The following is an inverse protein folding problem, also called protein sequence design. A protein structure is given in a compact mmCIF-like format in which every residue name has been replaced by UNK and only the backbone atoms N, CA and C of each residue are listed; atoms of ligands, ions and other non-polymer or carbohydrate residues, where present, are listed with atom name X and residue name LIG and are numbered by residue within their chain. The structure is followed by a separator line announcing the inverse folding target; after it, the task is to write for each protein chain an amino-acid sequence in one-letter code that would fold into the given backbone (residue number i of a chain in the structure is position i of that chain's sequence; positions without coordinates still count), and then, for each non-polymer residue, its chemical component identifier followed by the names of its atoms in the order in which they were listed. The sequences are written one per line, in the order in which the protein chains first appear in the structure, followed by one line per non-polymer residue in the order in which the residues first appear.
data_IF_885560451903
#
_entry.id   IF_885560451903
#
_cell.length_a   1.000
_cell.length_b   1.000
_cell.length_c   1.000
_cell.angle_alpha   90.00
_cell.angle_beta   90.00
_cell.angle_gamma   90.00
#
_symmetry.space_group_name_H-M   'P 1'
#
loop_
_entity.id
_entity.type
_entity.pdbx_description
1 polymer ?
#
# COMPACT_ATOMS: atom_id res chain seq x y z
N UNK A 1 22.48 -12.83 10.81
CA UNK A 1 20.94 -12.36 10.34
C UNK A 1 19.68 -11.96 11.53
N UNK A 2 19.67 -11.31 11.85
CA UNK A 2 18.67 -10.69 13.16
C UNK A 2 17.65 -9.29 12.48
N UNK A 3 18.72 -8.42 11.67
CA UNK A 3 18.65 -7.23 11.13
C UNK A 3 17.18 -7.45 10.48
N UNK A 4 16.94 -8.78 9.33
CA UNK A 4 15.55 -8.40 8.43
C UNK A 4 14.41 -8.73 9.44
N UNK A 5 14.18 -9.27 10.94
CA UNK A 5 12.94 -9.44 11.67
C UNK A 5 12.52 -8.09 12.32
N UNK A 6 13.62 -7.61 12.83
CA UNK A 6 12.80 -5.74 13.13
C UNK A 6 12.44 -4.97 12.15
N UNK A 7 12.88 -5.17 10.91
CA UNK A 7 12.17 -4.40 9.67
C UNK A 7 10.99 -4.90 9.40
N UNK A 8 11.17 -6.46 8.72
CA UNK A 8 9.64 -6.59 8.91
C UNK A 8 8.35 -6.34 10.00
N UNK A 9 8.74 -6.29 11.06
CA UNK A 9 8.15 -6.37 12.22
C UNK A 9 7.49 -4.39 12.54
N UNK A 10 8.23 -4.02 11.94
CA UNK A 10 8.22 -2.28 11.51
C UNK A 10 7.22 -2.05 10.79
N UNK A 11 7.40 -2.77 9.34
CA UNK A 11 6.27 -2.45 8.24
C UNK A 11 5.10 -3.12 8.20
N UNK A 12 4.98 -4.43 9.01
CA UNK A 12 3.89 -4.64 9.41
C UNK A 12 2.59 -4.09 10.53
N UNK A 13 3.64 -3.70 11.79
CA UNK A 13 3.34 -2.79 12.38
C UNK A 13 2.59 -1.38 11.23
N UNK A 14 3.41 -0.66 10.59
CA UNK A 14 2.57 0.49 10.10
C UNK A 14 1.61 -0.27 9.51
N UNK A 15 1.37 -1.33 8.34
CA UNK A 15 0.09 -1.69 7.83
C UNK A 15 -0.87 -2.14 8.77
N UNK A 16 -0.49 -2.08 9.76
CA UNK A 16 -1.75 -2.65 10.92
C UNK A 16 -1.91 -1.30 10.90
N UNK A 17 -1.19 -0.11 11.39
CA UNK A 17 -1.66 0.95 11.61
C UNK A 17 -2.57 2.03 10.81
N UNK A 18 -2.92 1.50 9.51
CA UNK A 18 -3.56 1.96 8.53
C UNK A 18 -4.39 1.09 8.34
N UNK A 19 -4.69 -0.31 8.18
CA UNK A 19 -5.84 -1.18 7.97
C UNK A 19 -6.71 -1.38 9.07
N UNK A 20 -6.14 -1.30 10.70
CA UNK A 20 -6.81 -1.82 11.58
C UNK A 20 -6.37 -3.18 11.93
N UNK A 21 -5.83 -3.86 11.02
CA UNK A 21 -5.88 -5.46 10.91
C UNK A 21 -4.03 -5.79 10.64
N UNK A 22 -3.96 -7.14 11.22
CA UNK A 22 -2.69 -7.30 10.69
C UNK A 22 -2.52 -8.36 9.38
N UNK A 23 -2.17 -8.19 8.60
CA UNK A 23 -1.98 -8.94 7.27
C UNK A 23 -1.72 -10.26 7.17
N UNK A 24 -2.49 -11.07 6.27
CA UNK A 24 -2.24 -12.32 6.53
C UNK A 24 -0.73 -12.45 5.66
N UNK A 25 0.09 -13.80 5.90
CA UNK A 25 1.41 -13.92 5.91
C UNK A 25 1.42 -14.08 4.21
N UNK A 26 0.50 -14.75 3.51
CA UNK A 26 0.90 -14.13 2.28
C UNK A 26 0.89 -12.82 1.63
N UNK A 27 0.68 -12.30 2.32
CA UNK A 27 0.77 -10.64 1.63
C UNK A 27 1.99 -10.16 2.02
N UNK A 28 2.36 -10.42 3.28
CA UNK A 28 3.58 -10.06 3.27
C UNK A 28 4.72 -11.08 3.19
N UNK A 29 4.77 -12.35 2.43
CA UNK A 29 5.43 -13.41 1.68
C UNK A 29 5.53 -12.52 0.41
N UNK A 30 4.11 -12.11 -0.07
CA UNK A 30 4.52 -11.23 -1.65
C UNK A 30 5.21 -10.07 -1.46
N UNK A 31 4.83 -9.48 -0.40
CA UNK A 31 5.60 -8.27 -0.16
C UNK A 31 7.22 -8.14 -0.48
N UNK A 32 7.69 -9.64 0.03
CA UNK A 32 9.04 -9.68 0.81
C UNK A 32 9.96 -10.36 -0.61
N UNK A 33 8.42 -10.58 -1.36
CA UNK A 33 9.18 -11.04 -2.60
C UNK A 33 9.48 -10.34 -3.79
N UNK A 34 8.91 -8.63 -3.49
CA UNK A 34 8.91 -7.88 -4.45
C UNK A 34 10.39 -6.86 -4.41
N UNK A 35 10.24 -6.93 -2.01
CA UNK A 35 11.30 -5.22 -2.06
C UNK A 35 11.83 -5.91 -1.25
N UNK A 36 13.01 -5.37 -0.71
CA UNK A 36 14.09 -5.62 0.28
C UNK A 36 13.35 -4.77 1.26
N UNK A 37 13.06 -5.42 2.87
CA UNK A 37 12.51 -4.26 3.68
C UNK A 37 13.99 -3.52 3.94
N UNK A 38 14.80 -3.70 3.91
CA UNK A 38 16.00 -2.87 4.33
C UNK A 38 15.87 -1.86 3.66
N UNK A 39 15.50 -1.41 2.28
CA UNK A 39 14.98 -0.29 1.70
C UNK A 39 13.91 0.36 2.04
N UNK A 40 13.30 0.27 3.09
CA UNK A 40 11.73 0.63 2.79
C UNK A 40 11.68 1.86 3.47
N UNK A 41 11.10 2.66 3.00
CA UNK A 41 10.74 4.38 3.03
C UNK A 41 9.72 4.67 3.76
N UNK A 42 8.75 4.22 3.27
CA UNK A 42 7.35 4.08 3.41
C UNK A 42 6.42 3.15 2.59
N UNK A 43 5.17 2.98 3.42
CA UNK A 43 3.93 1.83 2.70
C UNK A 43 2.52 2.93 3.11
N UNK A 44 1.93 1.95 1.99
CA UNK A 44 0.22 2.46 2.38
C UNK A 44 -0.52 0.87 2.25
N UNK A 45 -1.40 0.82 3.11
CA UNK A 45 -2.36 -0.34 2.90
C UNK A 45 -3.24 -0.17 2.52
N UNK A 46 -4.51 -0.82 1.99
CA UNK A 46 -5.65 -0.84 2.03
C UNK A 46 -6.79 -2.42 2.27
N UNK A 47 -7.48 -2.77 2.94
CA UNK A 47 -8.11 -3.59 3.37
C UNK A 47 -9.42 -3.29 3.11
N UNK A 48 -10.07 -4.05 2.17
CA UNK A 48 -11.51 -3.97 2.05
C UNK A 48 -12.12 -5.52 2.13
N UNK A 49 -13.30 -6.11 2.98
CA UNK A 49 -13.54 -7.36 3.36
C UNK A 49 -15.31 -7.54 2.62
N UNK A 50 -15.53 -7.47 1.34
CA UNK A 50 -16.45 -7.97 0.78
C UNK A 50 -16.48 -7.84 -0.86
N UNK A 51 -17.20 -9.21 -1.32
CA UNK A 51 -17.71 -10.54 -0.38
C UNK A 51 -16.47 -11.36 -0.40
N UNK A 52 -15.55 -11.09 -1.37
CA UNK A 52 -13.89 -11.62 -0.87
C UNK A 52 -12.71 -10.30 -0.29
N UNK A 53 -11.88 -10.61 0.04
CA UNK A 53 -11.14 -9.56 1.13
C UNK A 53 -9.84 -9.20 -0.13
N UNK A 54 -10.13 -7.93 -0.24
CA UNK A 54 -9.00 -7.28 -0.82
C UNK A 54 -7.88 -6.69 0.02
N UNK A 55 -6.45 -7.08 -0.38
CA UNK A 55 -5.13 -6.51 0.25
C UNK A 55 -4.53 -5.82 -0.58
N UNK A 56 -3.98 -4.73 -0.50
CA UNK A 56 -3.51 -3.63 -1.39
C UNK A 56 -2.52 -2.61 -0.61
N UNK A 57 -1.39 -3.13 -1.18
CA UNK A 57 -0.10 -2.60 -0.50
C UNK A 57 0.94 -1.81 -1.55
N UNK A 58 0.73 -0.35 -1.11
CA UNK A 58 1.65 0.07 -2.16
C UNK A 58 3.60 0.52 -1.18
N UNK A 59 4.20 0.83 -1.11
CA UNK A 59 5.25 0.25 -1.13
C UNK A 59 6.70 1.02 -1.24
N UNK A 60 7.64 1.79 -0.85
CA UNK A 60 8.25 3.17 -1.66
C UNK A 60 9.42 2.44 -1.09
N UNK A 61 10.39 2.51 -2.08
CA UNK A 61 11.72 2.12 -1.43
C UNK A 61 12.37 3.44 -1.84
N UNK A 62 13.88 3.46 -1.90
CA UNK A 62 14.98 4.36 -1.78
C UNK A 62 14.67 4.61 -3.60
N UNK A 63 14.68 3.79 -4.63
CA UNK A 63 14.64 3.83 -5.69
C UNK A 63 13.73 3.33 -6.37
N UNK A 64 12.25 2.56 -5.90
CA UNK A 64 11.57 2.08 -6.79
C UNK A 64 9.89 2.35 -6.06
N UNK A 65 9.20 2.03 -6.32
CA UNK A 65 7.62 1.67 -6.08
C UNK A 65 7.21 0.70 -6.30
N UNK A 66 6.75 -0.04 -5.44
CA UNK A 66 6.14 -1.50 -5.57
C UNK A 66 4.18 -1.13 -5.36
N UNK A 67 3.73 -2.23 -6.10
CA UNK A 67 2.14 -2.66 -5.93
C UNK A 67 1.64 -3.82 -5.35
N UNK A 68 1.21 -4.39 -4.50
CA UNK A 68 0.77 -5.35 -4.49
C UNK A 68 -0.77 -5.30 -4.37
N UNK A 69 -1.38 -6.21 -5.42
CA UNK A 69 -2.99 -6.52 -5.00
C UNK A 69 -3.30 -7.99 -4.56
N UNK A 70 -3.49 -8.23 -3.98
CA UNK A 70 -4.16 -9.94 -3.56
C UNK A 70 -5.41 -10.37 -3.16
N UNK A 71 -6.38 -10.64 -3.50
CA UNK A 71 -7.96 -11.10 -2.94
C UNK A 71 -7.72 -12.44 -3.00
N UNK A 72 -8.44 -12.74 -1.39
CA UNK A 72 -8.86 -13.95 -0.98
C UNK A 72 -9.94 -14.32 -0.67
N UNK A 73 -10.35 -15.63 -1.22
CA UNK A 73 -11.70 -16.10 -1.49
C UNK A 73 -12.79 -16.14 0.36
N UNK A 74 -12.31 -15.24 1.20
CA UNK A 74 -13.20 -15.30 2.37
C UNK A 74 -13.17 -13.62 2.83
N UNK A 75 -14.31 -13.49 3.27
CA UNK A 75 -14.93 -12.51 3.87
C UNK A 75 -13.63 -11.84 5.05
N UNK A 76 -13.65 -10.66 5.16
CA UNK A 76 -12.70 -10.32 6.03
C UNK A 76 -10.88 -10.98 6.65
N UNK A 77 -10.21 -11.91 5.83
CA UNK A 77 -9.53 -12.72 5.57
C UNK A 77 -8.37 -11.56 6.20
N UNK A 78 -7.92 -11.80 7.40
CA UNK A 78 -6.54 -11.15 8.30
C UNK A 78 -6.23 -12.35 8.82
N UNK A 79 -4.56 -12.11 9.18
CA UNK A 79 -3.73 -12.60 10.24
C UNK A 79 -3.97 -13.87 11.41
N UNK A 80 -5.47 -12.47 12.08
CA UNK A 80 -6.28 -13.55 13.31
C UNK A 80 -6.91 -14.14 12.98
N UNK A 81 -7.65 -14.63 11.52
CA UNK A 81 -8.60 -15.49 11.14
C UNK A 81 -7.67 -16.42 10.24
N UNK A 82 -6.43 -16.45 9.71
CA UNK A 82 -5.50 -17.52 9.57
C UNK A 82 -5.09 -18.42 10.88
N UNK A 83 -4.73 -17.43 11.68
CA UNK A 83 -4.47 -18.41 12.97
C UNK A 83 -4.98 -19.20 13.75
N UNK A 84 -6.92 -18.03 13.45
CA UNK A 84 -7.97 -18.91 14.47
C UNK A 84 -8.50 -20.26 13.79
N UNK A 85 -7.89 -20.58 12.34
CA UNK A 85 -8.61 -21.83 11.89
C UNK A 85 -7.52 -22.80 11.78
N UNK A 86 -6.84 -23.18 13.41
CA UNK A 86 -6.23 -24.37 13.85
C UNK A 86 -7.28 -25.35 13.49
N UNK A 87 -7.25 -26.37 12.63
CA UNK A 87 -8.22 -27.48 12.76
C UNK A 87 -9.15 -26.97 11.26
N UNK A 88 -9.17 -26.52 10.79
CA UNK A 88 -9.80 -26.37 8.85
C UNK A 88 -8.68 -27.10 8.41
N UNK A 89 -9.12 -28.12 7.35
CA UNK A 89 -8.27 -28.81 6.44
C UNK A 89 -8.48 -27.98 4.78
N UNK A 90 -8.75 -26.78 5.35
CA UNK A 90 -9.17 -26.23 3.65
C UNK A 90 -8.26 -24.96 3.92
N UNK A 91 -7.30 -24.99 2.73
CA UNK A 91 -6.76 -23.43 2.19
C UNK A 91 -7.34 -22.80 1.82
N UNK A 92 -7.64 -21.33 2.29
CA UNK A 92 -7.92 -20.15 1.38
C UNK A 92 -7.77 -19.93 0.28
N UNK A 93 -8.29 -19.81 -0.75
CA UNK A 93 -7.80 -19.73 -1.83
C UNK A 93 -7.33 -18.08 -2.16
N UNK A 94 -6.35 -17.94 -2.62
CA UNK A 94 -5.76 -16.03 -2.94
C UNK A 94 -5.37 -16.47 -4.37
N UNK A 95 -5.77 -15.24 -4.97
CA UNK A 95 -5.74 -14.67 -6.60
C UNK A 95 -4.67 -13.54 -6.35
N UNK A 96 -3.81 -13.35 -6.90
CA UNK A 96 -2.95 -11.82 -7.70
C UNK A 96 -3.29 -11.39 -8.94
N UNK A 97 -4.09 -9.89 -8.28
CA UNK A 97 -4.44 -9.22 -9.62
C UNK A 97 -3.92 -8.14 -9.56
N UNK A 98 -3.03 -8.07 -9.28
CA UNK A 98 -1.51 -6.93 -9.75
C UNK A 98 -0.30 -7.14 -8.38
N UNK A 99 0.76 -7.42 -9.17
CA UNK A 99 2.42 -7.64 -8.21
C UNK A 99 3.69 -7.14 -9.08
N UNK A 100 3.92 -5.67 -8.69
CA UNK A 100 4.86 -5.02 -9.57
C UNK A 100 5.76 -4.52 -9.01
N UNK A 101 6.92 -4.05 -9.46
CA UNK A 101 7.71 -3.00 -8.85
C UNK A 101 8.58 -2.16 -10.62
N UNK A 102 8.49 -0.76 -10.32
CA UNK A 102 8.64 0.14 -11.43
C UNK A 102 9.73 1.13 -10.40
N UNK A 103 10.84 0.90 -11.18
CA UNK A 103 12.10 2.43 -10.60
C UNK A 103 11.44 3.95 -10.57
N UNK A 104 11.26 4.74 -9.59
CA UNK A 104 10.99 5.79 -9.12
C UNK A 104 11.70 6.82 -10.53
N UNK A 105 12.96 6.62 -11.02
CA UNK A 105 13.67 7.32 -11.92
C UNK A 105 12.97 7.08 -13.43
N UNK A 106 11.88 6.48 -13.75
CA UNK A 106 11.45 6.11 -15.24
C UNK A 106 9.97 6.52 -14.92
N UNK A 107 9.71 7.77 -13.86
CA UNK A 107 8.23 8.91 -13.89
C UNK A 107 8.52 9.33 -14.46
N UNK A 108 7.93 9.63 -15.19
CA UNK A 108 7.49 10.65 -16.26
C UNK A 108 6.97 11.84 -16.37
N UNK A 109 5.27 11.27 -15.70
CA UNK A 109 4.38 12.08 -15.48
C UNK A 109 3.92 12.13 -14.42
N UNK A 110 3.16 13.09 -13.88
CA UNK A 110 2.46 13.04 -12.26
C UNK A 110 0.86 13.98 -13.24
N UNK A 111 0.03 13.50 -12.82
CA UNK A 111 -1.52 13.57 -13.40
C UNK A 111 -2.23 13.42 -11.99
N UNK A 112 -2.96 14.93 -11.41
CA UNK A 112 -3.46 15.25 -10.66
C UNK A 112 -5.12 14.81 -11.04
N UNK A 113 -5.59 13.81 -10.70
CA UNK A 113 -7.01 13.56 -11.71
C UNK A 113 -7.73 14.44 -11.19
N UNK A 114 -8.40 14.77 -9.87
CA UNK A 114 -8.69 16.09 -8.88
C UNK A 114 -8.52 16.49 -7.02
N UNK A 115 -9.19 17.18 -6.88
CA UNK A 115 -8.89 17.70 -5.84
C UNK A 115 -10.69 17.24 -4.95
N UNK A 116 -10.34 16.84 -3.98
CA UNK A 116 -12.07 16.27 -3.31
C UNK A 116 -12.41 17.61 -2.48
N UNK A 117 -13.81 17.68 -2.16
CA UNK A 117 -14.69 18.56 -1.18
C UNK A 117 -14.12 18.80 0.33
N UNK A 118 -13.51 19.13 0.72
CA UNK A 118 -13.25 19.78 2.04
C UNK A 118 -14.62 19.05 2.87
N UNK A 119 -13.55 17.98 4.11
CA UNK A 119 -14.67 17.62 5.06
C UNK A 119 -14.34 18.19 6.02
N UNK A 120 -15.87 18.71 6.80
CA UNK A 120 -15.65 19.45 8.02
C UNK A 120 -15.23 20.51 8.21
N UNK A 121 -14.54 21.43 9.18
CA UNK A 121 -14.13 22.39 9.80
C UNK A 121 -12.38 22.81 8.80
N UNK A 122 -11.86 21.85 8.06
CA UNK A 122 -10.85 22.06 7.04
C UNK A 122 -11.04 22.81 5.96
N UNK A 123 -11.79 23.61 5.94
CA UNK A 123 -12.10 24.48 4.54
C UNK A 123 -10.96 25.00 3.69
N UNK A 124 -9.62 24.56 4.07
CA UNK A 124 -8.68 25.26 3.94
C UNK A 124 -7.54 23.91 2.97
N UNK A 125 -8.10 22.79 3.07
CA UNK A 125 -7.01 21.70 3.19
C UNK A 125 -8.12 20.90 1.72
N UNK A 126 -8.14 21.12 -0.06
CA UNK A 126 -8.52 20.30 -0.52
C UNK A 126 -7.63 19.26 -0.87
N UNK A 127 -8.40 18.00 0.11
CA UNK A 127 -7.86 16.70 -0.43
C UNK A 127 -7.78 16.00 -1.83
N UNK A 128 -6.37 15.47 -2.20
CA UNK A 128 -6.30 14.92 -3.55
C UNK A 128 -7.18 13.53 -3.40
N UNK A 129 -7.70 14.16 -4.82
CA UNK A 129 -8.77 12.75 -5.23
C UNK A 129 -8.16 11.79 -5.90
N UNK A 130 -7.12 12.02 -6.69
CA UNK A 130 -6.46 10.93 -7.29
C UNK A 130 -5.38 11.24 -7.83
N UNK A 131 -3.95 10.66 -7.69
CA UNK A 131 -2.65 11.11 -8.37
C UNK A 131 -2.38 9.97 -9.00
N UNK A 132 -2.04 9.56 -10.71
CA UNK A 132 -1.54 8.80 -11.53
C UNK A 132 -0.19 9.09 -12.20
N UNK A 133 0.57 8.26 -11.34
CA UNK A 133 2.38 8.44 -11.95
C UNK A 133 1.90 7.47 -13.45
N UNK A 134 2.67 7.99 -14.32
CA UNK A 134 3.17 7.25 -15.43
C UNK A 134 4.51 7.23 -15.62
N UNK A 135 4.79 5.99 -15.96
CA UNK A 135 6.28 5.59 -15.72
C UNK A 135 6.77 5.43 -17.60
N UNK A 136 7.96 5.72 -17.83
CA UNK A 136 8.74 5.13 -19.32
C UNK A 136 8.42 3.95 -19.86
N UNK A 137 8.01 2.92 -19.09
CA UNK A 137 7.33 1.98 -20.05
C UNK A 137 5.87 1.91 -20.58
N UNK A 138 5.58 3.03 -19.96
CA UNK A 138 4.13 2.89 -20.70
C UNK A 138 3.25 2.98 -19.28
N UNK A 139 3.82 1.89 -18.34
CA UNK A 139 2.95 1.85 -17.11
C UNK A 139 2.62 2.91 -16.40
N UNK A 140 0.83 2.73 -15.39
CA UNK A 140 1.11 3.61 -14.43
C UNK A 140 0.39 3.09 -13.35
N UNK A 141 0.49 4.12 -12.34
CA UNK A 141 0.03 3.88 -11.09
C UNK A 141 -0.56 4.92 -10.14
N UNK A 142 -2.39 4.66 -10.14
CA UNK A 142 -2.72 5.08 -9.38
C UNK A 142 -2.54 4.72 -7.62
N UNK A 143 -2.28 6.09 -7.30
CA UNK A 143 -2.24 6.27 -6.29
C UNK A 143 -3.61 6.68 -4.88
N UNK A 144 -2.99 5.72 -3.76
CA UNK A 144 -4.72 5.97 -2.65
C UNK A 144 -4.78 7.43 -2.89
N UNK A 145 -6.27 7.67 -2.67
CA UNK A 145 -6.57 9.24 -2.02
C UNK A 145 -6.96 9.68 -0.97
N UNK A 146 -6.71 10.59 -0.55
CA UNK A 146 -6.91 11.30 0.34
C UNK A 146 -8.60 11.30 1.28
N UNK A 147 -9.12 11.33 0.44
CA UNK A 147 -10.53 10.92 0.94
C UNK A 147 -11.16 10.24 2.13
N UNK A 148 -10.22 9.35 2.17
CA UNK A 148 -10.74 8.42 3.67
C UNK A 148 -10.71 9.59 4.90
N UNK A 149 -11.71 9.08 5.40
CA UNK A 149 -12.38 9.96 6.61
C UNK A 149 -11.41 10.30 7.65
N UNK A 150 -10.40 9.59 8.26
CA UNK A 150 -9.85 9.25 9.46
C UNK A 150 -8.24 9.91 9.07
N UNK A 151 -7.62 10.89 9.77
CA UNK A 151 -6.64 11.51 9.66
C UNK A 151 -5.43 10.61 9.70
N UNK A 152 -5.10 9.52 10.40
CA UNK A 152 -4.05 8.64 10.29
C UNK A 152 -3.59 8.17 8.53
N UNK A 153 -5.23 7.75 8.04
CA UNK A 153 -5.11 7.56 6.75
C UNK A 153 -4.46 8.18 6.17
N UNK A 154 -5.22 9.95 6.07
CA UNK A 154 -4.46 10.80 5.49
C UNK A 154 -2.68 11.03 5.54
N UNK A 155 -2.72 10.95 6.81
CA UNK A 155 -0.95 11.42 7.32
C UNK A 155 -0.24 9.84 6.49
N UNK A 156 -0.72 8.69 6.42
CA UNK A 156 -0.03 7.70 5.70
C UNK A 156 0.07 7.95 4.54
N UNK A 157 -0.87 9.02 3.51
CA UNK A 157 -0.84 8.97 2.05
C UNK A 157 -0.03 9.94 1.96
N UNK A 158 0.40 11.36 3.08
CA UNK A 158 0.39 12.18 2.55
C UNK A 158 2.74 11.73 2.70
N UNK A 159 2.56 10.79 3.57
CA UNK A 159 3.93 10.04 3.46
C UNK A 159 4.78 9.38 2.24
N UNK A 160 3.77 9.00 2.10
CA UNK A 160 3.42 8.28 1.07
C UNK A 160 3.84 8.98 -0.65
N UNK A 161 3.07 10.06 -0.95
CA UNK A 161 3.22 10.95 -1.58
C UNK A 161 4.38 12.03 -1.96
N UNK A 162 4.89 12.20 -0.50
CA UNK A 162 6.49 12.96 0.15
C UNK A 162 7.41 11.84 -0.11
N UNK A 163 7.34 10.82 -0.03
CA UNK A 163 8.39 9.62 -0.44
C UNK A 163 8.75 9.73 -1.59
N UNK A 164 7.82 9.38 -2.52
CA UNK A 164 7.55 9.60 -3.98
C UNK A 164 8.57 10.53 -4.85
N UNK A 165 7.36 11.58 -4.26
CA UNK A 165 8.26 13.20 -4.69
C UNK A 165 10.03 13.39 -4.20
N UNK A 166 10.31 12.90 -2.75
CA UNK A 166 11.96 12.92 -2.86
C UNK A 166 12.21 12.23 -4.05
N UNK A 167 12.23 11.65 -4.63
CA UNK A 167 12.71 10.51 -5.00
C UNK A 167 12.90 10.31 -7.14
N UNK A 168 11.80 11.14 -7.42
CA UNK A 168 11.10 11.30 -8.73
C UNK A 168 12.28 12.50 -9.28
N UNK A 169 12.92 12.21 -10.25
CA UNK A 169 14.39 13.12 -10.87
C UNK A 169 13.82 14.09 -11.46
N UNK A 170 12.57 14.44 -11.76
CA UNK A 170 12.67 16.11 -12.23
C UNK A 170 11.55 16.71 -11.10
N UNK A 171 11.84 16.70 -9.53
CA UNK A 171 11.04 17.62 -8.54
C UNK A 171 12.53 18.35 -8.29
N UNK A 172 13.36 17.61 -8.12
CA UNK A 172 15.21 18.35 -7.77
C UNK A 172 15.42 19.22 -8.19
#
# INVERSE_FOLDING_TARGET
MQIQGDKLDSIEQELVQLTGVQPPRAVLTALLALVDPDDHVASWADWHPNPNTDWRVWFVTDASLAFLHLEFAEMGWHRGEEESQYGREQFVASETHAAWVRPLDTVTEIQVIGYGNPLGDHRQELPLHGLVLKFADGGTAQLPTQEAMYPQHRAGIDRLIEAIRERVAFWG
#
